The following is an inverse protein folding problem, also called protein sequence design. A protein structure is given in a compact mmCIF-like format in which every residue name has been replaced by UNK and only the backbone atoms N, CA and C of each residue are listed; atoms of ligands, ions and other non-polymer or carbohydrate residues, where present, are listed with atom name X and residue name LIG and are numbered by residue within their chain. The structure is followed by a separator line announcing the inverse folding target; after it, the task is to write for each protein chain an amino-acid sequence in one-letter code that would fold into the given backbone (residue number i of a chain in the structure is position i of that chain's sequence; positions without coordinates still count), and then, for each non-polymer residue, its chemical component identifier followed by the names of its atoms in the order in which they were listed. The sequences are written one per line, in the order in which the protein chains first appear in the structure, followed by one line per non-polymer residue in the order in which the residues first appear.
data_IF_235416320487
#
_entry.id   IF_235416320487
#
_cell.length_a   1.000
_cell.length_b   1.000
_cell.length_c   1.000
_cell.angle_alpha   90.00
_cell.angle_beta   90.00
_cell.angle_gamma   90.00
#
_symmetry.space_group_name_H-M   'P 1'
#
loop_
_entity.id
_entity.type
_entity.pdbx_description
1 polymer ?
#
# COMPACT_ATOMS: atom_id res chain seq x y z
N UNK A 1 -7.18 -41.75 -22.91
CA UNK A 1 -7.35 -40.29 -22.56
C UNK A 1 -7.18 -39.47 -23.60
N UNK A 2 -8.07 -38.40 -23.84
CA UNK A 2 -7.82 -37.42 -24.52
C UNK A 2 -7.38 -36.00 -24.10
N UNK A 3 -6.12 -35.73 -24.74
CA UNK A 3 -5.45 -34.42 -24.21
C UNK A 3 -6.20 -33.24 -24.58
N UNK A 4 -6.60 -33.04 -25.16
CA UNK A 4 -7.98 -32.22 -25.48
C UNK A 4 -9.13 -31.60 -24.59
N UNK A 5 -8.92 -32.79 -24.22
CA UNK A 5 -10.59 -33.17 -23.34
C UNK A 5 -10.00 -32.82 -22.02
N UNK A 6 -8.82 -32.83 -21.78
CA UNK A 6 -7.92 -32.81 -20.63
C UNK A 6 -7.68 -31.30 -20.37
N UNK A 7 -7.12 -30.41 -22.07
CA UNK A 7 -7.00 -29.45 -21.84
C UNK A 7 -7.97 -28.19 -21.69
N UNK A 8 -9.15 -28.91 -21.94
CA UNK A 8 -10.85 -27.99 -22.18
C UNK A 8 -11.22 -27.87 -20.61
N UNK A 9 -11.15 -28.89 -19.69
CA UNK A 9 -11.34 -29.26 -18.28
C UNK A 9 -10.32 -28.68 -17.61
N UNK A 10 -9.07 -28.74 -17.97
CA UNK A 10 -7.98 -27.27 -17.27
C UNK A 10 -8.43 -26.09 -17.31
N UNK A 11 -8.71 -25.42 -18.54
CA UNK A 11 -9.16 -24.31 -19.07
C UNK A 11 -10.70 -23.71 -18.26
N UNK A 12 -11.30 -24.81 -17.80
CA UNK A 12 -12.34 -24.83 -17.77
C UNK A 12 -12.26 -24.44 -16.12
N UNK A 13 -11.20 -24.84 -15.28
CA UNK A 13 -11.14 -24.75 -13.72
C UNK A 13 -10.30 -23.24 -13.77
N UNK A 14 -10.02 -22.35 -14.73
CA UNK A 14 -9.23 -21.36 -14.63
C UNK A 14 -7.65 -21.43 -13.70
N UNK A 15 -7.52 -22.84 -14.28
CA UNK A 15 -5.84 -22.75 -13.36
C UNK A 15 -4.93 -22.15 -14.87
N UNK A 16 -3.64 -21.79 -13.85
CA UNK A 16 -2.79 -21.18 -14.80
C UNK A 16 -2.24 -22.19 -16.02
N UNK A 17 -1.81 -21.70 -17.13
CA UNK A 17 -0.97 -22.26 -18.19
C UNK A 17 -0.13 -22.89 -17.67
N UNK A 18 0.97 -22.71 -16.65
CA UNK A 18 1.95 -23.55 -15.76
C UNK A 18 1.84 -24.42 -15.44
N UNK A 19 0.61 -24.30 -14.11
CA UNK A 19 -0.26 -25.39 -13.79
C UNK A 19 -1.00 -26.69 -14.68
N UNK A 20 -1.46 -25.62 -15.83
CA UNK A 20 -1.74 -27.13 -16.46
C UNK A 20 -1.07 -28.00 -17.29
N UNK A 21 0.30 -27.02 -17.81
CA UNK A 21 1.46 -27.92 -18.14
C UNK A 21 2.09 -29.05 -17.42
N UNK A 22 2.45 -28.39 -15.85
CA UNK A 22 2.40 -29.39 -14.84
C UNK A 22 1.22 -30.64 -14.88
N UNK A 23 0.30 -30.43 -14.92
CA UNK A 23 -1.02 -31.22 -14.12
C UNK A 23 -1.01 -32.38 -15.92
N UNK A 24 -0.63 -31.82 -16.85
CA UNK A 24 -0.51 -32.75 -18.59
C UNK A 24 0.77 -33.12 -18.12
N UNK A 25 1.69 -33.42 -17.53
CA UNK A 25 2.73 -33.96 -17.56
C UNK A 25 3.91 -33.54 -18.63
N UNK A 26 3.63 -32.26 -19.41
CA UNK A 26 4.41 -31.45 -20.05
C UNK A 26 4.78 -29.97 -19.96
N UNK A 27 5.89 -30.08 -21.35
CA UNK A 27 6.95 -28.41 -20.71
C UNK A 27 6.00 -27.66 -21.46
N UNK A 28 5.88 -26.39 -20.92
CA UNK A 28 4.99 -25.17 -21.46
C UNK A 28 4.74 -24.67 -22.33
N UNK A 29 6.34 -24.71 -23.17
CA UNK A 29 6.05 -24.36 -24.46
C UNK A 29 5.31 -25.21 -26.02
N UNK A 30 5.09 -27.03 -24.97
CA UNK A 30 4.18 -27.47 -26.05
C UNK A 30 2.70 -27.70 -25.29
N UNK A 31 2.54 -27.01 -24.48
CA UNK A 31 1.22 -26.55 -24.01
C UNK A 31 0.94 -25.19 -24.99
N UNK A 32 1.85 -24.61 -25.16
CA UNK A 32 1.52 -23.09 -25.47
C UNK A 32 1.43 -23.60 -27.24
N UNK A 33 2.48 -24.59 -27.92
CA UNK A 33 2.17 -24.64 -29.19
C UNK A 33 0.68 -25.76 -29.70
N UNK A 34 0.09 -26.61 -28.88
CA UNK A 34 -0.90 -26.86 -28.76
C UNK A 34 -2.15 -26.20 -28.45
N UNK A 35 -1.92 -24.88 -27.77
CA UNK A 35 -3.16 -23.84 -27.82
C UNK A 35 -3.08 -23.14 -28.77
N UNK A 36 -2.16 -22.98 -29.53
CA UNK A 36 -1.85 -22.02 -30.71
C UNK A 36 -2.50 -23.28 -32.11
N UNK A 37 -2.51 -24.15 -31.83
CA UNK A 37 -2.69 -25.16 -32.95
C UNK A 37 -4.37 -25.47 -32.87
N UNK A 38 -4.90 -25.77 -31.75
CA UNK A 38 -6.46 -25.46 -31.29
C UNK A 38 -7.28 -24.61 -31.57
N UNK A 39 -6.55 -23.41 -31.90
CA UNK A 39 -7.31 -22.29 -31.26
C UNK A 39 -7.73 -21.66 -30.18
N UNK A 40 -7.38 -22.63 -29.01
CA UNK A 40 -7.67 -22.30 -27.83
C UNK A 40 -7.23 -21.02 -27.37
N UNK A 41 -7.71 -20.04 -27.04
CA UNK A 41 -7.71 -19.03 -25.95
C UNK A 41 -7.45 -18.75 -24.71
N UNK A 42 -6.31 -19.52 -23.98
CA UNK A 42 -6.52 -19.53 -22.20
C UNK A 42 -5.81 -18.17 -21.92
N UNK A 43 -7.19 -17.74 -21.75
CA UNK A 43 -7.47 -16.43 -20.60
C UNK A 43 -6.51 -15.98 -19.77
N UNK A 44 -5.00 -14.79 -19.60
CA UNK A 44 -4.00 -15.21 -18.94
C UNK A 44 -4.81 -14.90 -17.57
N UNK A 45 -4.21 -15.36 -16.38
CA UNK A 45 -4.63 -15.91 -14.68
C UNK A 45 -4.77 -14.24 -13.97
N UNK A 46 -5.94 -13.70 -14.19
CA UNK A 46 -5.88 -12.35 -13.59
C UNK A 46 -4.90 -12.30 -12.47
N UNK A 47 -3.64 -11.48 -12.98
CA UNK A 47 -2.38 -11.45 -11.65
C UNK A 47 -3.24 -10.52 -10.39
N UNK A 48 -3.51 -11.20 -8.96
CA UNK A 48 -3.89 -11.35 -7.50
C UNK A 48 -5.20 -12.28 -7.63
N UNK A 49 -4.94 -12.19 -6.21
CA UNK A 49 -6.13 -12.63 -5.71
C UNK A 49 -7.28 -11.91 -5.78
N UNK A 50 -8.43 -12.55 -6.08
CA UNK A 50 -9.97 -11.83 -5.69
C UNK A 50 -9.92 -12.00 -4.23
N UNK A 51 -10.74 -10.61 -3.91
CA UNK A 51 -11.07 -10.44 -2.66
C UNK A 51 -12.55 -10.04 -2.42
N UNK A 52 -13.17 -10.52 -1.86
CA UNK A 52 -14.61 -9.99 -1.36
C UNK A 52 -15.03 -8.57 -0.32
N UNK A 53 -15.35 -7.80 -1.09
CA UNK A 53 -15.10 -6.61 -0.34
C UNK A 53 -16.75 -6.21 -0.86
N UNK A 54 -17.77 -5.55 0.45
CA UNK A 54 -19.04 -5.49 0.39
C UNK A 54 -20.10 -6.67 -0.62
N UNK A 55 -19.51 -7.60 0.02
CA UNK A 55 -19.90 -8.88 -1.13
C UNK A 55 -19.84 -9.06 -2.53
N UNK A 56 -19.33 -7.87 -3.29
CA UNK A 56 -18.57 -8.19 -4.40
C UNK A 56 -16.74 -8.77 -4.08
N UNK A 57 -17.17 -10.17 -5.39
CA UNK A 57 -15.88 -10.56 -5.39
C UNK A 57 -15.18 -10.04 -6.59
N UNK A 58 -14.09 -9.68 -6.58
CA UNK A 58 -13.15 -9.07 -7.57
C UNK A 58 -11.61 -8.41 -6.99
N UNK A 59 -11.01 -8.52 -8.27
CA UNK A 59 -9.77 -8.14 -8.13
C UNK A 59 -9.40 -6.95 -7.10
N UNK A 60 -7.99 -6.56 -6.41
CA UNK A 60 -8.08 -5.35 -5.30
C UNK A 60 -8.05 -4.14 -6.26
N UNK A 61 -7.48 -4.48 -7.98
CA UNK A 61 -7.50 -3.47 -9.20
C UNK A 61 -8.70 -3.13 -9.14
N UNK A 62 -9.75 -3.82 -9.54
CA UNK A 62 -11.23 -3.75 -9.92
C UNK A 62 -11.89 -2.87 -8.29
N UNK A 63 -11.64 -3.26 -7.01
CA UNK A 63 -12.11 -2.60 -6.34
C UNK A 63 -11.49 -1.04 -5.88
N UNK A 64 -9.84 -0.95 -6.08
CA UNK A 64 -9.45 0.23 -6.02
C UNK A 64 -10.21 1.09 -6.88
N UNK A 65 -10.06 1.02 -7.95
CA UNK A 65 -11.01 1.50 -9.24
C UNK A 65 -12.22 1.60 -8.80
N UNK A 66 -13.64 1.15 -8.32
CA UNK A 66 -14.89 1.25 -7.81
C UNK A 66 -14.97 2.05 -6.56
N UNK A 67 -13.59 2.43 -5.87
CA UNK A 67 -13.69 2.98 -4.97
C UNK A 67 -12.68 4.16 -4.77
N UNK A 68 -12.46 4.34 -6.05
CA UNK A 68 -11.12 5.56 -6.50
C UNK A 68 -10.03 5.81 -5.63
N UNK A 69 -9.68 4.49 -5.13
CA UNK A 69 -8.22 4.67 -4.02
C UNK A 69 -7.33 3.79 -4.70
N UNK A 70 -6.46 4.28 -4.77
CA UNK A 70 -4.63 3.68 -5.40
C UNK A 70 -4.92 1.86 -4.86
N UNK A 71 -4.63 0.93 -5.02
CA UNK A 71 -4.63 -0.54 -4.87
C UNK A 71 -3.48 -0.98 -3.50
N UNK A 72 -2.76 -0.13 -3.72
CA UNK A 72 -2.04 -0.71 -2.63
C UNK A 72 -2.35 0.59 -1.23
N UNK A 73 -2.65 1.83 -1.03
CA UNK A 73 -3.46 1.63 0.04
C UNK A 73 -4.98 1.26 0.42
N UNK A 74 -5.64 0.76 -0.32
CA UNK A 74 -6.54 -0.28 -0.22
C UNK A 74 -5.80 -1.29 0.48
N UNK A 75 -5.08 -2.12 -0.01
CA UNK A 75 -4.44 -3.18 0.64
C UNK A 75 -4.28 -2.61 2.06
N UNK A 76 -3.06 -2.00 2.16
CA UNK A 76 -2.94 -0.79 3.35
C UNK A 76 -3.84 -1.07 4.60
N UNK A 77 -5.04 -1.04 3.88
CA UNK A 77 -6.57 -0.33 4.85
C UNK A 77 -7.46 -1.73 5.06
N UNK A 78 -6.84 -2.74 4.54
CA UNK A 78 -7.37 -4.31 4.24
C UNK A 78 -6.83 -4.91 5.53
N UNK A 79 -5.35 -4.78 5.73
CA UNK A 79 -4.45 -5.15 6.33
C UNK A 79 -4.52 -4.57 7.87
N UNK A 80 -4.62 -3.09 7.86
CA UNK A 80 -5.48 -2.56 8.81
C UNK A 80 -6.50 -3.04 9.97
N UNK A 81 -7.40 -3.10 8.73
CA UNK A 81 -9.42 -3.19 9.44
C UNK A 81 -9.49 -1.96 9.71
N UNK A 82 -8.78 -0.65 8.45
CA UNK A 82 -9.33 0.40 8.36
C UNK A 82 -10.98 0.70 7.48
N UNK A 83 -11.46 2.01 7.66
CA UNK A 83 -12.51 2.18 6.79
C UNK A 83 -11.68 2.22 4.95
N UNK A 84 -12.63 1.42 3.97
CA UNK A 84 -12.12 1.48 2.87
C UNK A 84 -12.07 2.61 1.95
N UNK A 85 -12.79 3.12 2.38
CA UNK A 85 -13.63 4.95 1.70
C UNK A 85 -13.19 5.94 2.27
N UNK A 86 -12.34 5.78 3.56
CA UNK A 86 -11.76 7.13 4.09
C UNK A 86 -11.08 7.66 3.20
N UNK A 87 -11.23 8.84 3.30
CA UNK A 87 -9.90 9.99 2.07
C UNK A 87 -8.28 9.60 2.92
N UNK A 88 -7.53 9.36 1.88
CA UNK A 88 -6.28 8.93 1.99
C UNK A 88 -5.58 10.54 2.55
N UNK A 89 -5.42 9.73 4.35
CA UNK A 89 -4.77 10.80 5.49
C UNK A 89 -3.69 11.60 4.63
N UNK A 90 -3.23 11.46 3.81
CA UNK A 90 -2.09 12.39 3.42
C UNK A 90 -2.54 13.75 2.56
N UNK A 91 -3.17 14.53 2.97
CA UNK A 91 -3.15 15.41 2.90
C UNK A 91 -1.43 15.96 2.70
N UNK A 92 -0.75 16.38 1.62
CA UNK A 92 0.18 16.95 1.41
C UNK A 92 0.50 18.24 2.59
N UNK A 93 1.71 18.34 3.18
CA UNK A 93 1.74 19.53 3.79
C UNK A 93 2.70 20.31 3.17
N UNK A 94 2.07 21.57 3.63
CA UNK A 94 2.27 22.86 2.74
C UNK A 94 3.88 23.64 3.70
N UNK A 95 4.72 23.98 3.12
CA UNK A 95 6.01 24.73 3.16
C UNK A 95 5.60 25.31 4.35
N UNK A 96 4.60 25.95 4.33
CA UNK A 96 3.80 26.76 5.67
C UNK A 96 4.17 25.59 7.18
N UNK A 97 3.28 25.09 6.96
CA UNK A 97 2.84 24.20 8.00
C UNK A 97 4.65 23.13 8.56
N UNK A 98 5.32 23.26 7.60
CA UNK A 98 6.83 22.79 7.72
C UNK A 98 8.14 23.81 8.83
N UNK A 99 7.76 25.20 7.73
CA UNK A 99 8.08 26.40 8.43
C UNK A 99 7.66 26.54 10.10
N UNK A 100 6.46 26.59 10.23
CA UNK A 100 5.96 26.38 11.48
C UNK A 100 6.42 25.16 12.77
N UNK A 101 6.45 24.36 12.32
CA UNK A 101 7.22 23.62 13.06
C UNK A 101 8.24 23.47 13.43
N UNK A 102 9.10 23.76 11.87
CA UNK A 102 10.38 24.27 12.58
C UNK A 102 10.73 25.08 13.26
N UNK A 103 10.38 26.10 13.44
CA UNK A 103 10.15 27.35 14.31
C UNK A 103 9.57 27.25 15.83
N UNK A 104 9.26 26.71 15.70
CA UNK A 104 8.49 25.60 17.39
C UNK A 104 9.15 24.94 17.81
N UNK A 105 9.83 23.98 16.74
CA UNK A 105 11.94 23.56 17.30
C UNK A 105 12.74 24.02 17.76
N UNK A 106 12.55 25.71 17.16
CA UNK A 106 13.72 26.40 17.14
C UNK A 106 13.69 27.27 18.39
N UNK A 107 12.34 27.62 18.92
CA UNK A 107 10.96 28.09 20.07
C UNK A 107 12.35 27.27 21.28
N UNK A 108 12.41 25.92 21.15
CA UNK A 108 12.82 25.16 21.99
C UNK A 108 11.33 23.69 22.47
N UNK A 109 10.03 24.04 21.86
CA UNK A 109 9.11 23.18 21.94
C UNK A 109 9.55 21.69 21.60
N UNK A 110 9.49 20.76 22.45
CA UNK A 110 9.27 18.82 22.30
C UNK A 110 8.34 18.71 20.83
N UNK A 111 9.07 17.66 20.13
CA UNK A 111 8.60 17.44 18.34
C UNK A 111 7.39 16.98 18.38
N UNK A 112 7.14 16.19 19.58
CA UNK A 112 5.51 16.16 19.82
C UNK A 112 4.19 16.79 20.30
N UNK A 113 5.07 17.69 20.31
CA UNK A 113 3.91 19.21 21.26
C UNK A 113 3.54 19.85 20.02
N UNK A 114 4.88 20.42 19.84
CA UNK A 114 5.27 20.82 18.31
C UNK A 114 3.90 20.46 17.27
N UNK A 115 4.29 18.97 16.76
CA UNK A 115 2.85 18.63 15.86
C UNK A 115 2.11 18.43 16.43
N UNK A 116 1.30 17.87 17.59
CA UNK A 116 0.04 18.19 18.32
C UNK A 116 -0.36 19.74 18.24
N UNK A 117 0.52 20.58 17.97
CA UNK A 117 0.18 21.85 17.94
C UNK A 117 -0.04 22.65 16.20
N UNK A 118 0.25 21.71 15.83
CA UNK A 118 -0.27 21.46 14.00
C UNK A 118 -1.19 20.92 13.52
N UNK A 119 -1.17 19.75 14.71
CA UNK A 119 -2.34 19.33 14.26
C UNK A 119 -2.24 18.09 13.12
N UNK A 120 -0.51 17.68 12.81
CA UNK A 120 -0.25 17.01 11.86
C UNK A 120 0.47 15.56 12.45
N UNK A 121 0.75 14.29 11.72
CA UNK A 121 1.44 13.64 12.31
C UNK A 121 2.61 14.39 12.43
N UNK A 122 3.76 13.43 13.56
CA UNK A 122 5.30 14.40 13.69
C UNK A 122 6.02 13.69 12.95
N UNK A 123 5.94 12.75 12.21
CA UNK A 123 6.90 11.97 11.20
C UNK A 123 6.49 12.78 9.72
N UNK A 124 5.40 13.04 9.23
CA UNK A 124 4.76 13.62 8.15
C UNK A 124 5.90 15.28 8.36
N UNK A 125 5.66 15.95 9.64
CA UNK A 125 5.86 17.04 9.90
C UNK A 125 7.32 17.19 9.39
N UNK A 126 8.32 16.17 10.16
CA UNK A 126 9.33 15.70 9.91
C UNK A 126 10.44 15.70 8.85
N UNK A 127 9.55 15.07 8.00
CA UNK A 127 9.74 14.53 6.52
C UNK A 127 9.86 16.08 5.69
N UNK A 128 8.62 16.37 6.28
CA UNK A 128 8.60 18.20 5.33
C UNK A 128 9.48 19.08 5.53
N UNK A 129 9.44 18.96 6.90
CA UNK A 129 10.77 20.26 7.34
C UNK A 129 12.00 19.69 7.07
N UNK A 130 12.44 18.80 6.94
CA UNK A 130 13.79 18.33 6.26
C UNK A 130 13.75 18.46 4.99
N UNK A 131 12.78 18.47 4.01
CA UNK A 131 12.54 19.08 2.42
C UNK A 131 12.46 20.68 2.34
N UNK A 132 11.59 21.04 3.40
CA UNK A 132 11.71 22.27 3.03
C UNK A 132 12.34 23.86 3.65
N UNK A 133 12.85 22.89 4.71
CA UNK A 133 13.71 23.88 5.64
C UNK A 133 15.56 23.36 5.96
N UNK A 134 15.91 24.10 5.06
CA UNK A 134 17.44 23.91 5.17
C UNK A 134 18.60 23.57 5.84
N UNK A 135 17.78 24.88 7.09
CA UNK A 135 18.82 24.40 8.42
C UNK A 135 18.31 23.46 9.24
N UNK A 136 17.13 23.01 9.16
CA UNK A 136 16.22 22.19 9.78
C UNK A 136 17.14 21.19 11.17
N UNK A 137 18.16 20.16 10.33
CA UNK A 137 19.47 19.55 10.97
C UNK A 137 20.11 20.17 11.73
N UNK A 138 20.08 21.32 11.67
CA UNK A 138 21.01 22.11 13.13
C UNK A 138 19.95 22.69 13.88
N UNK A 139 18.86 22.92 13.52
CA UNK A 139 17.53 22.98 14.83
C UNK A 139 17.47 21.44 15.45
N UNK A 140 17.48 20.68 14.97
CA UNK A 140 17.19 19.44 15.89
C UNK A 140 18.79 19.46 16.84
N UNK A 141 19.70 19.89 16.50
CA UNK A 141 20.75 19.13 16.93
C UNK A 141 20.95 20.38 18.44
N UNK A 142 20.13 21.16 18.19
CA UNK A 142 20.29 22.14 19.34
C UNK A 142 18.90 21.92 19.94
N UNK A 143 17.72 21.84 19.83
CA UNK A 143 16.79 21.59 19.94
C UNK A 143 16.45 20.31 21.28
N UNK A 144 15.41 20.77 22.83
CA UNK A 144 15.32 19.21 23.33
C UNK A 144 14.93 17.88 22.67
N UNK A 145 16.07 16.95 23.08
CA UNK A 145 15.94 15.42 22.70
C UNK A 145 14.65 15.00 23.78
N UNK A 146 13.83 15.42 23.84
CA UNK A 146 13.13 14.68 24.72
C UNK A 146 11.99 14.31 23.71
N UNK A 147 12.05 12.46 23.80
CA UNK A 147 11.29 11.76 23.25
C UNK A 147 9.84 11.31 23.45
N UNK A 148 9.83 11.86 24.81
CA UNK A 148 8.27 11.52 25.48
C UNK A 148 7.66 12.97 26.17
N UNK A 149 6.53 12.54 25.72
CA UNK A 149 5.50 13.68 26.12
C UNK A 149 5.80 14.11 27.54
N UNK A 150 5.62 15.09 27.99
CA UNK A 150 5.68 15.80 29.80
C UNK A 150 4.43 14.03 30.45
N UNK A 151 3.20 14.03 29.72
CA UNK A 151 2.25 13.29 30.27
C UNK A 151 3.08 11.91 30.35
N UNK A 152 3.91 11.10 29.54
CA UNK A 152 4.56 10.11 29.54
C UNK A 152 6.33 9.86 30.37
N UNK A 153 6.25 11.34 30.92
CA UNK A 153 7.31 11.16 31.85
C UNK A 153 6.52 11.06 32.91
N UNK A 154 5.36 11.63 33.64
CA UNK A 154 4.84 11.44 34.86
C UNK A 154 4.46 10.31 34.88
N UNK A 155 3.93 9.73 33.85
CA UNK A 155 3.31 8.27 33.94
C UNK A 155 4.42 7.00 34.22
N UNK A 156 5.38 7.49 33.68
CA UNK A 156 6.70 6.64 34.17
C UNK A 156 7.70 7.01 35.17
N UNK A 157 6.95 7.93 36.16
CA UNK A 157 7.92 8.33 37.80
C UNK A 157 7.17 7.63 38.54
#
# INVERSE_FOLDING_TARGET
MNIEDDIARLRASGISRTKAAQALGLPKWKLDTMLELLEIEWKPRIRGGTYVIDGVTDTLEGHAQALGVAPTTLRQRLQAGNDLTAPPANTPISSEEAHAFAELRRAGVAAWDAAKQIGRPYNTLKNAAKKYVKDYDKIIATAPRIRRSPEEIEQAA
#
